data_IF_785952009000
#
_entry.id   IF_785952009000
#
_cell.length_a   1.000
_cell.length_b   1.000
_cell.length_c   1.000
_cell.angle_alpha   90.00
_cell.angle_beta   90.00
_cell.angle_gamma   90.00
#
_symmetry.space_group_name_H-M   'P 1'
#
loop_
_entity.id
_entity.type
_entity.pdbx_description
1 polymer ?
#
# COMPACT_ATOMS: atom_id res chain seq x y z
N UNK A 1 10.40 -2.32 12.36
CA UNK A 1 9.40 -3.04 11.59
C UNK A 1 8.14 -2.52 11.73
N UNK A 2 7.23 -2.34 11.00
CA UNK A 2 5.48 -2.09 11.33
C UNK A 2 4.66 -3.20 10.27
N UNK A 3 3.92 -3.71 10.76
CA UNK A 3 3.01 -4.27 9.60
C UNK A 3 1.42 -4.32 9.88
N UNK A 4 0.32 -4.29 8.99
CA UNK A 4 -0.71 -3.19 8.86
C UNK A 4 -1.44 -3.74 7.86
N UNK A 5 -2.97 -4.28 8.32
CA UNK A 5 -3.84 -4.81 7.06
C UNK A 5 -4.82 -3.38 6.64
N UNK A 6 -5.40 -3.28 5.61
CA UNK A 6 -6.45 -2.22 5.36
C UNK A 6 -7.40 -3.24 4.24
N UNK A 7 -8.63 -3.15 4.97
CA UNK A 7 -10.34 -3.88 4.97
C UNK A 7 -11.08 -2.71 4.77
N UNK A 8 -11.51 -3.03 4.20
CA UNK A 8 -13.13 -2.12 3.76
C UNK A 8 -12.85 -0.73 4.34
N UNK A 9 -11.31 0.18 4.25
CA UNK A 9 -10.60 1.81 4.48
C UNK A 9 -10.60 1.71 6.12
N UNK A 10 -10.64 0.75 6.74
CA UNK A 10 -10.15 0.54 7.87
C UNK A 10 -8.64 -0.03 7.98
N UNK A 11 -7.71 0.27 8.89
CA UNK A 11 -6.34 -0.10 9.00
C UNK A 11 -6.46 -0.70 10.66
N UNK A 12 -6.07 -2.18 10.42
CA UNK A 12 -5.97 -3.10 11.50
C UNK A 12 -3.78 -3.36 11.54
N UNK A 13 -3.20 -3.20 13.36
CA UNK A 13 -2.41 -3.82 13.49
C UNK A 13 -1.87 -5.35 13.42
N UNK A 14 -1.09 -5.69 12.70
CA UNK A 14 -1.05 -7.18 12.34
C UNK A 14 -0.02 -7.64 13.63
N UNK A 15 0.53 -6.44 14.14
CA UNK A 15 2.22 -7.12 14.88
C UNK A 15 1.04 -7.18 16.35
N UNK A 16 0.25 -6.19 16.68
CA UNK A 16 -0.63 -6.09 18.34
C UNK A 16 -1.39 -6.75 18.48
N UNK A 17 -1.40 -8.07 18.76
CA UNK A 17 -2.72 -8.51 19.50
C UNK A 17 -3.07 -8.05 20.44
N UNK A 18 -3.24 -7.35 21.42
CA UNK A 18 -3.74 -6.15 22.04
C UNK A 18 -4.88 -5.12 21.32
N UNK A 19 -4.43 -4.80 19.92
CA UNK A 19 -5.07 -3.64 19.62
C UNK A 19 -6.35 -4.59 18.70
N UNK A 20 -7.59 -4.63 19.15
CA UNK A 20 -8.54 -5.51 18.52
C UNK A 20 -9.34 -3.86 17.32
N UNK A 21 -8.97 -2.89 17.65
CA UNK A 21 -9.73 -1.35 17.30
C UNK A 21 -9.01 -1.40 15.68
N UNK A 22 -9.74 -0.37 14.85
CA UNK A 22 -9.30 -0.05 13.80
C UNK A 22 -8.55 1.49 13.95
N UNK A 23 -7.50 1.25 13.84
CA UNK A 23 -6.70 2.45 13.90
C UNK A 23 -6.83 3.63 12.78
N UNK A 24 -5.94 5.05 13.79
CA UNK A 24 -6.02 5.99 12.34
C UNK A 24 -5.41 6.57 11.98
N UNK A 25 -5.64 7.11 10.57
CA UNK A 25 -4.67 7.27 9.67
C UNK A 25 -4.72 9.28 9.79
N UNK A 26 -3.17 9.65 10.15
CA UNK A 26 -3.14 11.00 10.67
C UNK A 26 -2.28 11.83 9.31
N UNK A 27 -1.84 12.73 9.20
CA UNK A 27 -1.19 13.70 8.40
C UNK A 27 -0.14 14.30 9.25
N UNK A 28 1.59 14.32 9.30
CA UNK A 28 2.30 14.82 9.93
C UNK A 28 2.99 16.04 8.60
N UNK A 29 2.99 17.47 8.46
CA UNK A 29 3.41 17.92 8.26
C UNK A 29 4.71 17.40 6.99
N UNK A 30 5.62 17.13 7.96
CA UNK A 30 7.19 16.62 7.13
C UNK A 30 6.70 15.39 6.65
N UNK A 31 6.50 14.28 7.86
CA UNK A 31 6.94 12.68 7.19
C UNK A 31 5.18 12.01 5.78
N UNK A 32 4.10 13.62 6.28
CA UNK A 32 2.50 12.92 5.77
C UNK A 32 2.36 11.77 6.38
N UNK A 33 1.25 11.23 5.44
CA UNK A 33 0.24 10.45 6.11
C UNK A 33 0.69 9.01 6.85
N UNK A 34 -0.01 8.85 8.24
CA UNK A 34 0.92 7.66 9.24
C UNK A 34 -0.81 7.16 10.01
N UNK A 35 -0.29 6.05 10.38
CA UNK A 35 -1.26 5.71 10.85
C UNK A 35 -0.55 5.94 12.97
N UNK A 36 -1.74 6.05 13.14
CA UNK A 36 -1.59 6.74 14.88
C UNK A 36 -1.56 5.38 15.28
N UNK A 37 -0.72 5.06 16.66
CA UNK A 37 -0.41 3.76 17.63
C UNK A 37 -0.39 2.54 16.47
N UNK A 38 0.08 2.71 15.42
CA UNK A 38 0.69 1.83 14.89
C UNK A 38 2.22 1.01 15.51
N UNK A 39 2.17 -0.46 15.83
CA UNK A 39 3.45 -0.73 16.38
C UNK A 39 4.51 -1.10 15.73
N UNK A 40 5.49 -0.45 16.66
CA UNK A 40 6.89 -0.53 15.34
C UNK A 40 7.86 -1.47 16.61
N UNK A 41 8.04 -2.27 15.81
CA UNK A 41 9.33 -4.02 16.33
C UNK A 41 10.58 -3.67 15.87
N UNK A 42 11.29 -3.24 16.65
CA UNK A 42 12.86 -3.67 16.76
C UNK A 42 13.20 -4.97 16.27
N UNK A 43 14.40 -4.92 15.30
CA UNK A 43 14.32 -6.05 14.71
C UNK A 43 15.91 -6.01 14.94
N UNK A 44 17.10 -6.78 14.72
CA UNK A 44 18.79 -7.33 14.48
C UNK A 44 18.78 -7.80 13.77
N UNK A 45 18.02 -9.32 12.89
CA UNK A 45 18.12 -10.30 12.56
C UNK A 45 17.08 -10.13 11.29
N UNK A 46 17.62 -10.78 10.04
CA UNK A 46 16.82 -11.33 9.14
C UNK A 46 15.91 -12.30 9.43
N UNK A 47 15.85 -13.32 10.38
CA UNK A 47 14.93 -13.94 11.09
C UNK A 47 13.88 -13.49 11.93
N UNK A 48 14.39 -12.46 12.94
CA UNK A 48 13.44 -11.47 13.74
C UNK A 48 12.35 -10.82 12.43
N UNK A 49 12.89 -10.42 11.17
CA UNK A 49 12.05 -9.75 10.12
C UNK A 49 11.02 -11.10 9.83
N UNK A 50 11.43 -11.58 9.55
CA UNK A 50 10.67 -13.30 8.85
C UNK A 50 9.54 -13.67 9.81
N UNK A 51 10.14 -13.33 11.26
CA UNK A 51 9.25 -13.81 12.54
C UNK A 51 7.79 -13.30 13.00
N UNK A 52 8.19 -11.86 12.44
CA UNK A 52 7.27 -10.97 12.79
C UNK A 52 6.47 -10.83 11.08
N UNK A 53 6.98 -10.85 10.75
CA UNK A 53 5.57 -11.19 9.09
C UNK A 53 5.16 -12.14 9.16
N UNK A 54 5.69 -13.06 9.61
CA UNK A 54 5.09 -14.62 9.70
C UNK A 54 3.74 -14.84 10.73
N UNK A 55 4.21 -14.30 11.88
CA UNK A 55 3.39 -14.05 12.91
C UNK A 55 1.85 -12.59 12.50
N UNK A 56 2.23 -11.89 11.24
CA UNK A 56 1.67 -10.60 10.85
C UNK A 56 0.33 -11.78 9.93
N UNK A 57 1.17 -12.68 9.22
CA UNK A 57 0.40 -13.58 8.17
C UNK A 57 -0.52 -14.08 8.88
N UNK A 58 -0.18 -14.32 9.75
CA UNK A 58 -1.21 -15.76 10.22
C UNK A 58 -2.27 -14.67 11.38
N UNK A 59 -2.04 -13.70 11.79
CA UNK A 59 -3.11 -12.62 12.18
C UNK A 59 -3.98 -12.82 11.34
N UNK A 60 -3.63 -11.93 10.20
CA UNK A 60 -4.15 -11.48 9.00
C UNK A 60 -5.31 -12.65 8.60
N UNK A 61 -4.61 -13.70 8.52
CA UNK A 61 -5.71 -15.42 8.24
C UNK A 61 -6.63 -15.65 9.04
N UNK A 62 -6.22 -15.66 10.77
CA UNK A 62 -7.14 -15.64 11.42
C UNK A 62 -8.23 -14.71 11.03
N UNK A 63 -7.49 -13.21 11.43
CA UNK A 63 -9.15 -12.43 11.27
C UNK A 63 -9.48 -12.53 10.29
N UNK A 64 -9.59 -12.87 8.97
CA UNK A 64 -10.36 -13.24 8.01
C UNK A 64 -11.07 -14.73 8.35
N UNK A 65 -10.34 -15.14 8.93
CA UNK A 65 -11.42 -16.43 9.15
C UNK A 65 -12.64 -16.52 10.26
N UNK A 66 -11.85 -15.25 11.22
CA UNK A 66 -13.39 -15.05 12.34
C UNK A 66 -14.45 -14.18 11.32
N UNK A 67 -13.89 -13.72 10.50
CA UNK A 67 -15.13 -12.55 9.34
C UNK A 67 -15.87 -13.15 8.20
N UNK A 68 -15.48 -14.39 7.82
CA UNK A 68 -15.70 -15.21 6.68
C UNK A 68 -15.25 -15.00 5.63
N UNK A 69 -13.72 -13.66 5.56
CA UNK A 69 -13.14 -13.42 4.80
C UNK A 69 -11.67 -13.79 4.20
N UNK A 70 -11.22 -13.92 3.13
CA UNK A 70 -10.07 -14.54 2.75
C UNK A 70 -9.05 -13.03 2.89
N UNK A 71 -7.73 -13.82 2.86
CA UNK A 71 -6.74 -12.48 2.71
C UNK A 71 -6.79 -11.96 1.71
N UNK A 72 -7.16 -12.59 0.20
CA UNK A 72 -7.19 -12.11 -0.80
C UNK A 72 -7.51 -10.76 -1.31
N UNK A 73 -8.71 -10.35 0.48
CA UNK A 73 -9.64 -9.19 0.57
C UNK A 73 -9.40 -7.85 1.37
N UNK A 74 -7.75 -7.86 1.91
CA UNK A 74 -7.31 -6.90 2.72
C UNK A 74 -5.79 -6.97 1.76
N UNK A 75 -5.66 -5.14 1.68
CA UNK A 75 -4.28 -5.01 1.52
C UNK A 75 -3.55 -5.33 2.68
N UNK A 76 -1.68 -5.43 2.07
CA UNK A 76 -1.26 -5.44 3.26
C UNK A 76 0.00 -4.89 3.61
N UNK A 77 0.57 -4.20 4.45
CA UNK A 77 1.56 -3.39 3.54
C UNK A 77 2.91 -3.43 5.32
N UNK A 78 3.72 -4.12 4.70
CA UNK A 78 4.75 -4.44 5.46
C UNK A 78 5.95 -3.53 5.45
N UNK A 79 6.48 -2.54 6.59
CA UNK A 79 7.42 -1.64 6.87
C UNK A 79 8.95 -1.90 7.12
N UNK A 80 9.52 -1.31 6.84
CA UNK A 80 11.38 -2.17 7.35
C UNK A 80 11.46 -0.38 7.00
N UNK A 81 12.03 0.15 8.25
CA UNK A 81 12.54 1.05 8.47
C UNK A 81 14.12 0.83 9.17
N UNK A 82 14.78 1.35 8.13
CA UNK A 82 16.38 1.29 7.65
C UNK A 82 16.74 2.01 8.40
N UNK A 83 17.71 2.30 9.32
CA UNK A 83 18.62 3.29 10.12
C UNK A 83 20.27 3.58 10.54
N UNK A 84 20.84 3.94 9.63
CA UNK A 84 21.93 3.77 9.26
C UNK A 84 22.64 5.11 10.33
N UNK A 85 23.85 4.94 11.69
CA UNK A 85 24.27 5.59 11.69
C UNK A 85 26.00 5.37 11.11
N UNK A 86 26.47 6.67 11.09
CA UNK A 86 27.84 7.05 10.69
C UNK A 86 28.68 8.32 11.37
N UNK A 87 29.33 7.87 12.33
CA UNK A 87 30.27 8.42 12.97
C UNK A 87 31.15 9.08 12.87
N UNK A 88 31.66 10.46 12.20
CA UNK A 88 32.74 10.77 11.42
C UNK A 88 33.85 11.09 12.90
N UNK A 89 35.39 10.47 12.62
CA UNK A 89 36.05 10.74 13.74
C UNK A 89 37.03 11.94 13.56
N UNK A 90 36.65 12.70 12.14
CA UNK A 90 37.15 14.02 11.72
C UNK A 90 36.67 15.04 11.98
N UNK A 91 35.17 15.05 11.77
CA UNK A 91 34.28 16.08 12.67
C UNK A 91 33.45 16.23 13.69
N UNK A 92 34.02 14.73 14.39
CA UNK A 92 33.04 14.83 15.49
C UNK A 92 31.78 14.70 15.25
N UNK A 93 31.15 14.55 14.65
CA UNK A 93 29.56 14.55 14.20
C UNK A 93 28.98 12.85 13.41
N UNK A 94 27.69 12.83 14.70
CA UNK A 94 27.29 11.67 13.65
C UNK A 94 26.17 12.10 13.05
N UNK A 95 26.10 11.32 12.10
CA UNK A 95 24.87 11.59 10.68
C UNK A 95 24.23 9.91 11.08
N UNK A 96 22.77 10.21 10.58
CA UNK A 96 22.07 9.22 10.22
C UNK A 96 21.30 9.54 9.29
N UNK A 97 21.31 8.23 8.52
CA UNK A 97 20.51 8.06 7.21
C UNK A 97 19.03 7.10 7.66
N UNK A 98 18.18 7.33 7.19
CA UNK A 98 17.01 6.61 7.68
C UNK A 98 16.41 6.54 6.36
N UNK A 99 16.00 5.15 5.89
CA UNK A 99 15.39 4.71 4.46
C UNK A 99 13.74 4.04 4.69
N UNK A 100 13.12 3.45 4.27
CA UNK A 100 11.96 2.85 4.22
C UNK A 100 12.01 1.95 2.94
N UNK A 101 11.09 0.89 3.48
CA UNK A 101 11.45 0.19 2.36
C UNK A 101 9.27 -0.61 2.85
N UNK A 102 9.29 -0.47 1.68
CA UNK A 102 7.64 -1.14 2.30
C UNK A 102 7.53 -1.83 1.41
N UNK A 103 6.68 -3.10 1.79
CA UNK A 103 6.41 -4.30 0.76
C UNK A 103 4.74 -4.22 0.94
N UNK A 104 4.31 -4.33 -0.23
CA UNK A 104 2.66 -4.03 -0.01
C UNK A 104 1.89 -5.25 -1.24
N UNK A 105 1.57 -6.01 -0.58
CA UNK A 105 0.48 -6.67 -0.96
C UNK A 105 -1.12 -6.87 -1.13
N UNK A 106 -1.37 -6.38 -2.44
CA UNK A 106 -2.54 -6.04 -2.83
C UNK A 106 -3.70 -7.08 -2.98
N UNK A 107 -4.63 -6.38 -2.09
CA UNK A 107 -6.53 -7.51 -2.59
C UNK A 107 -6.45 -7.78 -4.08
N UNK A 108 -7.20 -8.77 -4.15
CA UNK A 108 -7.79 -9.03 -5.24
C UNK A 108 -8.15 -7.94 -5.91
N UNK A 109 -8.28 -8.07 -7.56
CA UNK A 109 -9.06 -6.89 -8.39
C UNK A 109 -10.74 -7.66 -8.25
N UNK A 110 -11.04 -8.56 -8.23
CA UNK A 110 -11.76 -9.46 -8.55
C UNK A 110 -13.14 -8.68 -8.88
N UNK A 111 -13.93 -8.97 -10.31
CA UNK A 111 -15.06 -8.02 -10.14
C UNK A 111 -16.31 -8.93 -9.42
N UNK A 112 -17.47 -7.62 -8.84
CA UNK A 112 -18.17 -7.91 -7.67
C UNK A 112 -19.38 -9.02 -8.70
N UNK A 113 -19.59 -8.82 -9.89
CA UNK A 113 -20.41 -9.50 -10.82
C UNK A 113 -19.97 -11.03 -10.50
N UNK A 114 -19.19 -11.55 -10.81
CA UNK A 114 -18.03 -13.04 -10.72
C UNK A 114 -18.41 -13.83 -9.54
N UNK A 115 -18.97 -12.97 -8.58
CA UNK A 115 -18.93 -13.81 -6.96
C UNK A 115 -20.31 -13.86 -6.81
N UNK A 116 -21.10 -13.45 -7.10
CA UNK A 116 -22.64 -14.07 -6.56
C UNK A 116 -22.95 -13.38 -5.80
N UNK A 117 -22.40 -12.26 -5.03
CA UNK A 117 -21.85 -11.82 -3.61
C UNK A 117 -23.09 -10.93 -3.32
N UNK A 118 -23.63 -10.58 -2.05
CA UNK A 118 -24.74 -10.50 -1.52
C UNK A 118 -24.30 -9.42 -0.07
N UNK A 119 -25.34 -8.97 0.45
CA UNK A 119 -25.31 -8.06 1.77
C UNK A 119 -23.78 -7.00 1.59
N UNK A 120 -23.36 -7.87 2.95
CA UNK A 120 -21.86 -7.47 3.41
C UNK A 120 -20.88 -7.80 2.37
N UNK A 121 -20.68 -8.70 1.99
CA UNK A 121 -19.79 -9.72 0.58
C UNK A 121 -19.63 -8.63 -0.38
N UNK A 122 -20.87 -7.55 -0.92
CA UNK A 122 -20.98 -6.57 -2.11
C UNK A 122 -20.13 -5.37 -1.32
N UNK A 123 -20.50 -5.16 -0.38
CA UNK A 123 -19.66 -3.64 0.11
C UNK A 123 -18.48 -3.34 0.83
N UNK A 124 -17.72 -5.23 0.70
CA UNK A 124 -16.64 -5.44 0.44
C UNK A 124 -16.30 -5.59 -0.46
N UNK A 125 -16.47 -6.25 -1.75
CA UNK A 125 -16.16 -6.24 -2.91
C UNK A 125 -15.42 -4.51 -3.20
N UNK A 126 -16.99 -4.10 -2.96
CA UNK A 126 -16.96 -2.09 -3.93
C UNK A 126 -16.06 -1.55 -2.96
N UNK A 127 -15.63 -1.69 -1.78
CA UNK A 127 -14.31 -1.48 -1.56
C UNK A 127 -13.33 -1.61 -2.06
N UNK A 128 -12.91 -2.88 -1.64
CA UNK A 128 -11.26 -3.60 -2.61
C UNK A 128 -11.49 -2.71 -3.61
N UNK A 129 -12.43 -3.15 -4.99
CA UNK A 129 -12.36 -2.58 -6.18
C UNK A 129 -12.20 -0.70 -6.16
N UNK A 130 -12.40 0.12 -5.01
CA UNK A 130 -12.46 1.82 -4.94
C UNK A 130 -11.05 1.83 -4.57
N UNK A 131 -10.34 0.81 -3.35
CA UNK A 131 -9.33 1.57 -3.47
C UNK A 131 -8.34 1.35 -4.76
N UNK A 132 -8.02 -0.11 -5.39
CA UNK A 132 -7.42 -0.46 -6.21
C UNK A 132 -7.91 0.59 -7.40
N UNK A 133 -9.23 0.67 -7.64
CA UNK A 133 -9.48 1.97 -8.57
C UNK A 133 -8.67 3.30 -8.46
N UNK A 134 -8.54 3.74 -7.32
CA UNK A 134 -8.17 4.87 -6.71
C UNK A 134 -6.54 4.92 -7.07
N UNK A 135 -6.11 3.89 -6.69
CA UNK A 135 -4.88 3.64 -6.99
C UNK A 135 -4.28 3.88 -8.53
N UNK A 136 -5.09 2.86 -9.25
CA UNK A 136 -5.12 3.24 -10.91
C UNK A 136 -4.93 5.34 -11.63
N UNK A 137 -6.06 5.77 -10.60
CA UNK A 137 -6.19 7.18 -11.24
C UNK A 137 -5.19 7.63 -10.36
N UNK A 138 -4.83 7.61 -9.31
CA UNK A 138 -3.50 8.37 -8.79
C UNK A 138 -2.44 7.84 -9.64
N UNK A 139 -2.17 6.42 -10.35
CA UNK A 139 -0.61 5.87 -11.37
C UNK A 139 -1.11 6.81 -12.02
N UNK A 140 -2.19 7.05 -12.57
CA UNK A 140 -2.39 7.58 -14.18
C UNK A 140 -1.59 8.71 -13.79
N UNK A 141 -2.83 9.71 -13.25
CA UNK A 141 -2.17 11.51 -13.02
C UNK A 141 -1.03 11.79 -12.59
N UNK A 142 -0.31 10.74 -12.05
CA UNK A 142 1.34 11.35 -12.58
C UNK A 142 1.62 10.53 -13.54
N UNK A 143 1.40 9.66 -14.32
CA UNK A 143 2.19 9.41 -15.50
C UNK A 143 1.90 10.83 -16.20
N UNK A 144 0.38 11.23 -16.40
CA UNK A 144 0.19 12.58 -17.00
C UNK A 144 1.09 13.75 -16.66
N UNK A 145 1.33 14.23 -15.15
CA UNK A 145 2.05 15.24 -14.62
C UNK A 145 3.92 15.26 -15.29
N UNK A 146 4.30 14.21 -15.61
CA UNK A 146 5.65 13.60 -16.18
C UNK A 146 5.52 13.65 -17.16
N UNK A 147 4.72 13.28 -18.32
CA UNK A 147 4.58 13.49 -19.66
C UNK A 147 4.91 14.83 -19.90
N UNK A 148 3.86 15.50 -19.53
CA UNK A 148 3.74 17.06 -19.34
C UNK A 148 4.89 17.97 -19.07
N UNK A 149 5.55 17.84 -18.37
CA UNK A 149 7.49 18.29 -17.61
C UNK A 149 8.10 17.99 -18.66
N UNK A 150 8.14 17.02 -19.58
CA UNK A 150 8.72 16.46 -20.91
C UNK A 150 8.81 17.20 -21.93
N UNK A 151 7.36 17.78 -22.33
CA UNK A 151 7.28 18.63 -23.13
C UNK A 151 6.89 20.39 -23.08
N UNK A 152 8.03 20.92 -23.56
CA UNK A 152 7.92 22.43 -23.74
C UNK A 152 6.69 22.72 -24.16
N UNK A 153 5.75 22.58 -23.84
CA UNK A 153 4.40 23.17 -24.14
C UNK A 153 3.74 23.90 -22.93
N UNK A 154 4.28 25.16 -22.91
CA UNK A 154 4.00 26.28 -22.94
C UNK A 154 2.04 26.33 -22.00
N UNK A 155 1.70 24.63 -21.40
CA UNK A 155 0.28 24.60 -21.33
C UNK A 155 -0.47 25.63 -19.80
N UNK A 156 -0.70 25.89 -19.16
CA UNK A 156 -1.48 26.48 -18.26
C UNK A 156 -1.06 26.00 -17.21
N UNK A 157 -0.44 25.69 -15.76
CA UNK A 157 0.08 25.07 -14.66
C UNK A 157 -1.64 24.54 -14.04
N UNK A 158 -1.75 23.82 -14.52
CA UNK A 158 -3.65 23.03 -14.13
C UNK A 158 -2.40 22.05 -13.15
N UNK A 159 -2.98 22.82 -11.51
CA UNK A 159 -2.55 21.71 -10.63
C UNK A 159 -3.57 19.96 -10.94
N UNK A 160 -2.86 19.07 -11.63
CA UNK A 160 -3.68 18.32 -11.81
C UNK A 160 -3.68 17.64 -9.79
N UNK A 161 -5.20 17.49 -9.74
CA UNK A 161 -4.91 17.35 -8.14
C UNK A 161 -4.64 15.97 -8.32
N UNK A 162 -4.07 15.42 -7.44
CA UNK A 162 -3.87 13.73 -7.57
C UNK A 162 -5.06 12.87 -6.40
N UNK A 163 -5.89 12.26 -6.62
CA UNK A 163 -6.92 11.76 -5.90
C UNK A 163 -6.11 11.01 -4.53
N UNK A 164 -4.70 11.35 -3.84
CA UNK A 164 -4.65 10.36 -3.03
C UNK A 164 -5.50 10.10 -1.68
N UNK A 165 -6.31 10.80 -1.26
CA UNK A 165 -7.34 10.74 -0.47
C UNK A 165 -8.46 9.82 -0.72
N UNK A 166 -8.33 9.70 -1.76
CA UNK A 166 -10.26 8.88 -2.15
C UNK A 166 -10.14 7.57 -1.44
N UNK A 167 -8.65 7.12 -1.31
CA UNK A 167 -8.85 5.86 -0.66
C UNK A 167 -7.80 5.89 0.88
N UNK A 168 -7.79 5.28 1.47
CA UNK A 168 -6.90 4.93 2.83
C UNK A 168 -5.65 4.52 1.95
N UNK A 169 -5.46 3.16 1.32
CA UNK A 169 -4.51 2.72 0.60
C UNK A 169 -3.58 3.64 -0.41
N UNK A 170 -4.13 4.43 -1.44
CA UNK A 170 -3.65 5.27 -1.35
C UNK A 170 -2.92 6.66 -0.97
N UNK A 171 -3.70 6.81 0.39
CA UNK A 171 -3.00 7.97 1.10
C UNK A 171 -1.89 7.47 1.80
N UNK A 172 -2.16 6.51 2.25
CA UNK A 172 -0.87 6.02 3.20
C UNK A 172 0.47 5.79 2.27
N UNK A 173 -0.03 5.76 0.94
CA UNK A 173 0.90 5.03 -0.24
C UNK A 173 1.94 6.60 -0.81
N UNK A 174 1.24 7.60 -0.40
CA UNK A 174 1.40 8.78 -1.20
C UNK A 174 2.93 9.05 -1.34
N UNK A 175 3.61 8.84 -0.46
CA UNK A 175 5.18 9.19 -0.32
C UNK A 175 5.70 8.05 -1.34
N UNK A 176 5.27 7.01 -1.42
CA UNK A 176 5.78 6.03 -2.02
C UNK A 176 5.67 6.13 -3.75
N UNK A 177 4.23 6.56 -3.75
CA UNK A 177 4.13 6.81 -5.64
C UNK A 177 4.41 8.03 -6.02
N UNK A 178 4.42 9.01 -5.46
CA UNK A 178 4.53 10.30 -5.71
C UNK A 178 5.92 11.31 -5.03
N UNK A 179 6.36 10.64 -3.75
CA UNK A 179 7.22 11.25 -3.33
C UNK A 179 8.63 10.87 -3.47
N UNK A 180 9.27 10.91 -2.46
CA UNK A 180 10.86 10.31 -2.80
C UNK A 180 10.91 8.92 -2.08
N UNK A 181 10.29 8.45 -3.20
CA UNK A 181 10.48 6.90 -3.72
C UNK A 181 10.53 6.28 -4.49
N UNK A 182 11.42 4.76 -4.76
CA UNK A 182 11.94 3.90 -5.60
C UNK A 182 10.56 2.72 -5.51
N UNK A 183 9.78 3.45 -6.29
CA UNK A 183 8.62 2.40 -6.58
C UNK A 183 8.61 1.43 -7.80
N UNK A 184 8.46 0.17 -7.92
CA UNK A 184 8.44 -1.01 -8.78
C UNK A 184 6.91 -1.65 -7.99
N UNK A 185 5.83 -2.22 -9.32
CA UNK A 185 5.15 -2.67 -8.79
C UNK A 185 4.92 -3.77 -10.09
N UNK A 186 5.03 -4.91 -9.57
CA UNK A 186 5.03 -6.42 -9.99
C UNK A 186 3.66 -6.98 -9.98
N UNK A 187 3.30 -7.35 -11.25
CA UNK A 187 2.17 -7.55 -12.02
C UNK A 187 1.78 -9.57 -11.88
N UNK A 188 0.74 -9.98 -10.95
CA UNK A 188 1.08 -10.87 -11.25
C UNK A 188 -0.34 -11.38 -12.34
N UNK A 189 0.57 -11.79 -13.20
CA UNK A 189 -0.91 -12.75 -14.24
C UNK A 189 -1.06 -13.99 -14.22
N UNK A 190 -2.24 -14.77 -15.03
CA UNK A 190 -2.36 -16.45 -14.89
C UNK A 190 -2.45 -16.88 -16.17
N UNK A 191 -1.58 -17.61 -16.47
CA UNK A 191 -1.83 -17.86 -18.12
C UNK A 191 -3.63 -18.72 -18.20
N UNK A 192 -4.34 -19.10 -17.26
CA UNK A 192 -5.36 -19.80 -17.66
C UNK A 192 -6.18 -18.81 -17.85
N UNK A 193 -7.48 -19.13 -18.76
CA UNK A 193 -8.30 -18.95 -20.09
C UNK A 193 -9.51 -18.43 -19.07
N UNK A 194 -9.82 -18.90 -18.15
CA UNK A 194 -11.15 -18.38 -16.79
C UNK A 194 -10.58 -17.00 -16.34
N UNK A 195 -9.05 -16.75 -16.54
CA UNK A 195 -8.62 -15.49 -15.68
C UNK A 195 -8.12 -14.73 -16.82
N UNK A 196 -8.75 -14.75 -18.00
CA UNK A 196 -8.36 -13.79 -19.09
C UNK A 196 -8.93 -12.16 -18.66
N UNK A 197 -10.16 -12.05 -18.49
CA UNK A 197 -10.75 -10.65 -18.48
C UNK A 197 -9.56 -10.31 -16.98
N UNK A 198 -9.30 -10.77 -16.04
CA UNK A 198 -8.58 -10.03 -14.66
C UNK A 198 -7.21 -10.03 -15.51
N UNK A 199 -6.69 -11.11 -15.79
CA UNK A 199 -5.38 -10.81 -16.98
C UNK A 199 -4.70 -9.42 -17.48
N UNK A 200 -5.96 -9.33 -18.29
CA UNK A 200 -6.17 -8.05 -19.48
C UNK A 200 -6.44 -7.01 -18.63
N UNK A 201 -7.21 -7.12 -17.95
CA UNK A 201 -7.50 -5.86 -16.67
C UNK A 201 -6.13 -4.98 -15.65
N UNK A 202 -5.25 -6.11 -15.63
CA UNK A 202 -4.46 -6.09 -14.94
C UNK A 202 -3.00 -5.49 -15.71
N UNK A 203 -2.73 -5.94 -16.57
CA UNK A 203 -2.19 -5.80 -18.07
C UNK A 203 -2.75 -4.11 -18.65
N UNK A 204 -3.44 -3.52 -18.82
CA UNK A 204 -4.21 -2.51 -19.12
C UNK A 204 -3.81 -1.11 -17.45
N UNK A 205 -4.29 -1.87 -16.60
CA UNK A 205 -3.54 -1.00 -15.27
C UNK A 205 -2.20 -0.86 -15.01
N UNK A 206 -1.28 -1.75 -15.68
CA UNK A 206 -0.11 -1.75 -15.82
C UNK A 206 0.10 -0.96 -17.30
N UNK A 207 -0.20 -1.36 -18.02
CA UNK A 207 0.58 -0.25 -19.50
C UNK A 207 -0.02 1.17 -19.95
N UNK A 208 -0.55 1.72 -18.96
CA UNK A 208 -0.40 3.35 -18.29
C UNK A 208 0.44 3.76 -17.72
N UNK A 209 1.90 3.06 -17.99
CA UNK A 209 3.08 3.18 -17.21
C UNK A 209 4.09 3.06 -18.21
N UNK A 210 4.01 2.79 -19.58
CA UNK A 210 4.74 2.87 -20.76
C UNK A 210 4.58 4.19 -21.46
#
# INVERSE_FOLDING_TARGET
>A
VSYMEIYCERVRDLLNPKNKGNLRVREHPLMGPYVEDLSKLAVTSYNDIQDLMDSGNKARTVAATNMNETSSRSHAVFNIIFTQKRHDVETDNTSEKVSKISLVDLAGSERADSTGAKGTRLKEGANINKSLTTLGKVISALAEVDSAQNKNKKKKKVESHIPYRDSVLTWLLRENLGGNSRTAMVAALSPADINYDETLSTLRYNNKKG
#
